data_IF_366840648638
#
_entry.id   IF_366840648638
#
_cell.length_a   1.000
_cell.length_b   1.000
_cell.length_c   1.000
_cell.angle_alpha   90.00
_cell.angle_beta   90.00
_cell.angle_gamma   90.00
#
_symmetry.space_group_name_H-M   'P 1'
#
loop_
_entity.id
_entity.type
_entity.pdbx_description
1 polymer ?
#
# COMPACT_ATOMS: atom_id res chain seq x y z
N UNK A 1 3.53 -50.21 20.42
CA UNK A 1 3.08 -51.84 19.17
C UNK A 1 2.81 -53.16 20.05
N UNK A 2 3.26 -53.49 21.33
CA UNK A 2 2.28 -54.17 21.87
C UNK A 2 0.85 -55.01 21.85
N UNK A 3 0.29 -53.48 22.15
CA UNK A 3 -1.04 -53.62 22.06
C UNK A 3 -1.76 -54.17 20.64
N UNK A 4 -1.38 -54.21 19.39
CA UNK A 4 -1.37 -54.83 18.36
C UNK A 4 -1.12 -55.98 18.01
N UNK A 5 -0.27 -56.95 18.78
CA UNK A 5 -0.42 -58.27 19.25
C UNK A 5 -2.05 -58.93 19.79
N UNK A 6 -2.74 -57.98 20.35
CA UNK A 6 -4.17 -58.04 20.68
C UNK A 6 -5.17 -58.38 19.54
N UNK A 7 -4.60 -58.11 18.20
CA UNK A 7 -5.73 -57.85 17.22
C UNK A 7 -6.41 -56.64 17.66
N UNK A 8 -5.97 -55.38 17.93
CA UNK A 8 -6.44 -54.61 18.33
C UNK A 8 -6.21 -53.55 16.78
N UNK A 9 -7.36 -52.58 17.02
CA UNK A 9 -7.36 -51.57 15.48
C UNK A 9 -7.17 -50.26 16.57
N UNK A 10 -6.36 -48.92 15.64
CA UNK A 10 -6.41 -48.01 16.42
C UNK A 10 -7.03 -46.99 15.22
N UNK A 11 -7.84 -46.46 15.26
CA UNK A 11 -8.37 -45.57 14.46
C UNK A 11 -8.16 -44.05 14.51
N UNK A 12 -7.50 -43.15 14.21
CA UNK A 12 -7.30 -41.93 14.49
C UNK A 12 -8.29 -40.97 13.22
N UNK A 13 -9.48 -40.41 13.45
CA UNK A 13 -9.80 -39.79 12.57
C UNK A 13 -10.38 -37.98 12.61
N UNK A 14 -10.12 -37.50 11.45
CA UNK A 14 -10.56 -36.01 11.52
C UNK A 14 -11.80 -36.05 11.05
N UNK A 15 -12.35 -35.32 10.94
CA UNK A 15 -14.10 -34.94 10.13
C UNK A 15 -13.57 -33.79 9.39
N UNK A 16 -12.73 -32.89 9.21
CA UNK A 16 -12.32 -32.31 8.62
C UNK A 16 -11.72 -33.26 6.56
N UNK A 17 -11.02 -33.72 7.47
CA UNK A 17 -11.05 -34.83 5.85
C UNK A 17 -12.24 -35.75 4.96
N UNK A 18 -13.49 -35.48 5.53
CA UNK A 18 -14.66 -35.82 4.71
C UNK A 18 -15.35 -34.65 3.52
N UNK A 19 -14.53 -33.46 4.01
CA UNK A 19 -14.57 -32.36 3.53
C UNK A 19 -13.91 -32.24 2.28
N UNK A 20 -12.56 -32.27 2.50
CA UNK A 20 -11.79 -31.45 1.91
C UNK A 20 -11.12 -32.80 0.83
N UNK A 21 -11.18 -34.38 0.82
CA UNK A 21 -10.55 -35.38 0.02
C UNK A 21 -11.27 -35.26 -1.25
N UNK A 22 -10.58 -35.42 -1.93
CA UNK A 22 -11.21 -35.29 -3.41
C UNK A 22 -12.28 -36.69 -3.75
N UNK A 23 -11.37 -37.69 -2.84
CA UNK A 23 -12.03 -39.25 -3.38
C UNK A 23 -14.03 -38.91 -3.21
N UNK A 24 -14.71 -39.45 -4.29
CA UNK A 24 -15.91 -39.21 -4.47
C UNK A 24 -16.76 -40.29 -2.96
N UNK A 25 -15.92 -40.81 -2.18
CA UNK A 25 -16.15 -41.87 -1.12
C UNK A 25 -16.97 -40.87 -0.06
N UNK A 26 -15.79 -40.15 0.03
CA UNK A 26 -16.18 -39.16 1.31
C UNK A 26 -17.01 -38.59 1.86
N UNK A 27 -17.12 -37.59 0.67
CA UNK A 27 -18.16 -36.61 0.48
C UNK A 27 -19.42 -37.11 0.74
N UNK A 28 -19.83 -38.39 0.50
CA UNK A 28 -21.12 -39.46 0.76
C UNK A 28 -21.08 -40.05 1.48
N UNK A 29 -20.35 -39.64 2.31
CA UNK A 29 -20.75 -40.64 4.28
C UNK A 29 -21.45 -39.45 4.94
N UNK A 30 -21.23 -38.46 4.67
CA UNK A 30 -21.21 -37.37 5.77
C UNK A 30 -23.28 -36.94 5.08
N UNK A 31 -23.95 -36.83 4.21
CA UNK A 31 -25.48 -36.93 3.60
C UNK A 31 -25.77 -38.24 4.67
N UNK A 32 -25.36 -39.16 4.62
CA UNK A 32 -25.81 -40.80 4.93
C UNK A 32 -25.89 -40.51 6.86
N UNK A 33 -24.83 -39.94 7.03
CA UNK A 33 -24.65 -39.76 8.84
C UNK A 33 -25.23 -38.96 9.33
N UNK A 34 -26.01 -37.69 8.17
CA UNK A 34 -26.52 -36.56 8.70
C UNK A 34 -27.85 -36.76 8.86
N UNK A 35 -28.55 -37.47 7.94
CA UNK A 35 -29.82 -38.63 8.02
C UNK A 35 -30.17 -38.85 9.25
N UNK A 36 -29.14 -39.88 9.24
CA UNK A 36 -28.90 -40.93 10.27
C UNK A 36 -29.14 -39.98 11.98
N UNK A 37 -28.32 -38.94 11.76
CA UNK A 37 -28.25 -38.21 13.10
C UNK A 37 -29.72 -37.33 13.52
N UNK A 38 -30.44 -36.99 11.89
CA UNK A 38 -31.65 -36.06 12.62
C UNK A 38 -32.92 -36.83 12.72
N UNK A 39 -32.91 -38.78 12.34
CA UNK A 39 -33.91 -39.39 12.61
C UNK A 39 -33.98 -39.83 14.07
N UNK A 40 -32.10 -40.03 14.45
CA UNK A 40 -32.39 -40.07 16.25
C UNK A 40 -32.66 -39.00 17.17
N UNK A 41 -32.45 -37.71 16.68
CA UNK A 41 -33.38 -36.47 16.80
C UNK A 41 -34.91 -36.39 17.04
N UNK A 42 -34.91 -36.82 15.51
CA UNK A 42 -36.98 -36.45 15.52
C UNK A 42 -37.61 -37.97 16.20
N UNK A 43 -36.46 -38.85 16.77
CA UNK A 43 -36.89 -40.20 17.19
C UNK A 43 -36.95 -39.97 18.80
N UNK A 44 -36.15 -39.07 19.17
CA UNK A 44 -35.53 -38.77 20.58
C UNK A 44 -34.77 -39.32 21.48
N UNK A 45 -33.88 -40.21 20.62
CA UNK A 45 -33.04 -40.99 21.17
C UNK A 45 -31.70 -40.19 21.67
N UNK A 46 -31.62 -39.08 20.84
CA UNK A 46 -30.46 -38.13 21.45
C UNK A 46 -31.23 -36.79 21.46
N UNK A 47 -30.56 -35.90 22.41
CA UNK A 47 -31.07 -34.66 22.74
C UNK A 47 -29.75 -33.45 22.81
N UNK A 48 -30.72 -32.14 22.17
CA UNK A 48 -29.59 -31.51 22.00
C UNK A 48 -28.59 -31.57 23.50
N UNK A 49 -27.87 -31.15 22.84
CA UNK A 49 -26.63 -30.33 24.33
C UNK A 49 -26.69 -28.71 24.48
N UNK A 50 -26.98 -28.84 26.31
CA UNK A 50 -26.64 -27.23 27.03
C UNK A 50 -26.71 -26.38 25.89
N UNK A 51 -26.98 -25.01 25.47
CA UNK A 51 -26.39 -24.48 24.36
C UNK A 51 -26.07 -23.11 25.51
N UNK A 52 -25.29 -22.86 25.23
CA UNK A 52 -24.80 -20.78 25.97
C UNK A 52 -24.43 -20.69 25.12
N UNK A 53 -25.47 -19.39 24.56
CA UNK A 53 -25.34 -18.22 23.89
C UNK A 53 -24.93 -16.81 24.15
N UNK A 54 -24.25 -16.69 23.31
CA UNK A 54 -22.83 -15.55 23.57
C UNK A 54 -24.07 -14.36 22.08
N UNK A 55 -23.77 -13.37 22.09
CA UNK A 55 -24.07 -12.11 21.25
C UNK A 55 -22.92 -11.87 20.49
N UNK A 56 -22.61 -12.03 19.11
CA UNK A 56 -21.43 -11.85 18.56
C UNK A 56 -20.49 -10.34 19.04
N UNK A 57 -21.15 -9.42 19.36
CA UNK A 57 -20.39 -8.11 20.34
C UNK A 57 -19.46 -8.69 21.06
N UNK A 58 -20.04 -10.30 22.45
CA UNK A 58 -19.50 -10.55 22.85
C UNK A 58 -18.23 -11.16 22.68
N UNK A 59 -17.93 -11.58 21.40
CA UNK A 59 -17.00 -13.16 21.15
C UNK A 59 -15.97 -12.93 22.30
N UNK A 60 -15.44 -12.21 22.39
CA UNK A 60 -14.01 -12.25 23.36
C UNK A 60 -14.92 -12.70 24.76
N UNK A 61 -15.75 -12.48 25.53
CA UNK A 61 -16.62 -13.18 26.19
C UNK A 61 -16.84 -14.73 25.97
N UNK A 62 -17.25 -15.02 24.72
CA UNK A 62 -17.77 -16.58 24.32
C UNK A 62 -16.34 -16.76 24.13
N UNK A 63 -15.38 -16.59 23.78
CA UNK A 63 -14.41 -17.63 23.56
C UNK A 63 -13.25 -17.79 25.26
N UNK A 64 -13.36 -16.45 26.12
CA UNK A 64 -12.87 -16.78 27.44
C UNK A 64 -13.83 -18.34 28.18
N UNK A 65 -15.52 -18.00 27.74
CA UNK A 65 -15.70 -19.49 28.73
C UNK A 65 -15.52 -20.23 27.96
N UNK A 66 -15.06 -20.62 26.32
CA UNK A 66 -15.17 -21.88 25.54
C UNK A 66 -13.31 -22.04 26.25
N UNK A 67 -12.42 -21.56 26.54
CA UNK A 67 -11.32 -21.70 27.44
C UNK A 67 -11.56 -22.13 28.66
N UNK A 68 -12.54 -21.90 29.64
CA UNK A 68 -12.96 -22.72 30.49
C UNK A 68 -13.00 -24.11 30.53
N UNK A 69 -12.53 -24.87 31.71
CA UNK A 69 -12.21 -26.63 32.24
C UNK A 69 -14.03 -27.40 32.19
N UNK A 70 -14.57 -26.24 33.27
CA UNK A 70 -15.70 -26.09 33.45
C UNK A 70 -17.08 -26.10 32.46
N UNK A 71 -16.76 -25.82 31.27
CA UNK A 71 -18.27 -25.69 29.96
C UNK A 71 -18.83 -26.70 29.74
N UNK A 72 -19.91 -26.85 29.90
CA UNK A 72 -21.21 -27.53 30.02
C UNK A 72 -21.58 -27.26 28.64
N UNK A 73 -21.88 -28.08 27.68
CA UNK A 73 -22.49 -28.07 26.65
C UNK A 73 -21.78 -27.54 25.27
N UNK A 74 -22.84 -27.01 24.43
CA UNK A 74 -22.00 -25.62 23.24
C UNK A 74 -21.84 -24.36 23.44
N UNK A 75 -20.88 -24.00 23.32
CA UNK A 75 -20.76 -22.25 22.94
C UNK A 75 -21.35 -21.70 21.37
N UNK A 76 -22.44 -20.94 21.19
CA UNK A 76 -23.03 -20.75 20.20
C UNK A 76 -23.02 -19.16 20.66
N UNK A 77 -22.61 -18.52 18.96
CA UNK A 77 -22.58 -17.19 18.96
C UNK A 77 -23.35 -17.32 17.75
N UNK A 78 -24.67 -15.93 18.33
CA UNK A 78 -25.20 -15.80 17.93
C UNK A 78 -25.46 -14.04 16.99
N UNK A 79 -25.58 -13.86 15.43
CA UNK A 79 -25.76 -12.92 14.26
C UNK A 79 -27.01 -12.31 14.52
N UNK A 80 -28.13 -12.86 14.76
CA UNK A 80 -29.11 -12.09 14.21
C UNK A 80 -30.06 -11.40 14.46
N UNK A 81 -29.30 -10.76 16.26
CA UNK A 81 -29.90 -9.13 16.51
C UNK A 81 -29.98 -8.15 15.80
N UNK A 82 -30.42 -7.38 14.92
CA UNK A 82 -30.34 -5.93 14.55
C UNK A 82 -29.77 -5.13 15.10
N UNK A 83 -29.61 -5.26 16.51
CA UNK A 83 -29.13 -4.36 17.27
C UNK A 83 -27.47 -4.62 17.57
N UNK A 84 -26.85 -5.76 17.30
CA UNK A 84 -25.74 -6.22 17.41
C UNK A 84 -24.19 -5.63 16.80
N UNK A 85 -24.27 -4.66 17.33
CA UNK A 85 -22.99 -3.68 17.07
C UNK A 85 -21.11 -3.94 16.85
N UNK A 86 -21.18 -4.93 16.04
CA UNK A 86 -19.97 -5.60 16.19
C UNK A 86 -18.42 -5.09 15.74
N UNK A 87 -17.67 -4.60 16.76
CA UNK A 87 -16.34 -4.16 16.46
C UNK A 87 -15.40 -4.37 15.63
N UNK A 88 -15.90 -4.79 14.10
CA UNK A 88 -15.01 -5.56 13.19
C UNK A 88 -13.56 -4.04 12.62
N UNK A 89 -12.54 -5.21 12.80
CA UNK A 89 -11.25 -4.36 12.45
C UNK A 89 -11.55 -4.45 10.73
N UNK A 90 -11.16 -2.89 10.65
CA UNK A 90 -11.21 -2.18 9.05
C UNK A 90 -10.48 -3.35 8.24
N UNK A 91 -10.87 -3.63 7.25
CA UNK A 91 -9.94 -4.40 6.59
C UNK A 91 -8.69 -4.13 6.14
N UNK A 92 -7.69 -4.59 5.72
CA UNK A 92 -6.51 -3.94 5.85
C UNK A 92 -6.09 -3.38 4.58
N UNK A 93 -6.90 -3.89 3.49
CA UNK A 93 -6.88 -3.40 1.79
C UNK A 93 -8.39 -2.62 1.96
N UNK A 94 -8.55 -1.72 0.99
CA UNK A 94 -9.54 -1.40 0.75
C UNK A 94 -10.21 -1.45 -0.22
N UNK A 95 -9.17 -1.52 -1.29
CA UNK A 95 -9.32 -1.93 -3.10
C UNK A 95 -10.15 -3.14 -3.09
N UNK A 96 -11.28 -3.33 -4.06
CA UNK A 96 -12.23 -4.23 -4.21
C UNK A 96 -12.00 -4.59 -5.86
N UNK A 97 -11.34 -5.49 -6.51
CA UNK A 97 -11.16 -5.98 -8.00
C UNK A 97 -12.32 -6.65 -8.33
N UNK A 98 -13.05 -6.12 -9.73
CA UNK A 98 -13.60 -6.80 -10.66
C UNK A 98 -13.03 -8.11 -11.12
N UNK A 99 -13.74 -9.53 -10.13
CA UNK A 99 -13.36 -10.40 -11.38
C UNK A 99 -13.26 -10.48 -12.75
N UNK A 100 -13.68 -9.97 -12.96
CA UNK A 100 -14.21 -10.08 -14.64
C UNK A 100 -13.37 -9.17 -15.30
N UNK A 101 -12.76 -8.19 -14.97
CA UNK A 101 -11.99 -7.17 -15.35
C UNK A 101 -10.29 -8.11 -15.36
N UNK A 102 -9.53 -7.36 -16.18
CA UNK A 102 -8.53 -7.69 -16.64
C UNK A 102 -7.62 -6.34 -16.28
N UNK A 103 -6.30 -6.59 -15.02
CA UNK A 103 -5.72 -5.26 -15.32
C UNK A 103 -4.44 -5.46 -15.39
N UNK A 104 -3.51 -4.63 -15.86
CA UNK A 104 -2.19 -4.25 -16.15
C UNK A 104 -1.86 -4.40 -14.90
N UNK A 105 -1.71 -5.27 -14.18
CA UNK A 105 -1.55 -5.84 -12.23
C UNK A 105 -2.04 -6.90 -11.65
N UNK A 106 -1.62 -7.52 -10.91
CA UNK A 106 -2.38 -7.84 -9.46
C UNK A 106 -3.12 -8.63 -9.35
N UNK A 107 -4.07 -9.22 -10.28
CA UNK A 107 -5.32 -9.64 -9.55
C UNK A 107 -5.77 -10.40 -10.69
N UNK A 108 -5.86 -11.84 -10.74
CA UNK A 108 -6.38 -13.08 -11.66
C UNK A 108 -6.09 -13.00 -13.05
N UNK A 109 -5.75 -11.82 -13.72
CA UNK A 109 -5.82 -11.87 -15.44
C UNK A 109 -4.87 -10.90 -15.26
N UNK A 110 -3.77 -11.32 -15.48
CA UNK A 110 -2.32 -9.66 -15.85
C UNK A 110 -1.82 -10.07 -17.19
N UNK A 111 -1.66 -8.99 -17.58
CA UNK A 111 -0.68 -8.64 -18.50
C UNK A 111 0.49 -8.09 -18.12
N UNK A 112 1.88 -8.46 -18.22
CA UNK A 112 2.60 -7.77 -17.82
C UNK A 112 4.23 -7.02 -19.41
N UNK A 113 4.28 -5.78 -19.30
CA UNK A 113 4.73 -5.24 -20.49
C UNK A 113 6.23 -4.88 -19.72
N UNK A 114 7.70 -5.24 -20.38
CA UNK A 114 8.74 -5.19 -20.10
C UNK A 114 9.85 -5.76 -21.31
N UNK A 115 10.84 -4.88 -21.28
CA UNK A 115 11.56 -4.74 -22.55
C UNK A 115 12.38 -6.69 -22.32
N UNK A 116 12.79 -7.24 -21.74
CA UNK A 116 12.53 -8.25 -21.20
C UNK A 116 12.07 -9.64 -21.31
N UNK A 117 10.06 -9.39 -21.29
CA UNK A 117 9.34 -10.33 -20.67
C UNK A 117 9.95 -11.35 -19.85
N UNK A 118 9.66 -12.49 -20.17
CA UNK A 118 9.90 -13.79 -19.31
C UNK A 118 11.47 -14.54 -19.56
N UNK A 119 12.22 -13.64 -20.21
CA UNK A 119 13.71 -14.06 -20.02
C UNK A 119 14.65 -13.94 -18.75
N UNK A 120 14.12 -13.46 -17.62
CA UNK A 120 15.06 -13.49 -16.54
C UNK A 120 14.01 -14.66 -15.65
N UNK A 121 14.86 -15.88 -15.37
CA UNK A 121 14.07 -17.12 -14.76
C UNK A 121 13.27 -17.13 -13.36
N UNK A 122 13.52 -15.79 -12.65
CA UNK A 122 12.56 -15.22 -11.95
C UNK A 122 10.87 -14.52 -12.49
N UNK A 123 10.98 -14.06 -13.44
CA UNK A 123 9.80 -13.35 -13.92
C UNK A 123 9.42 -14.99 -14.59
N UNK A 124 10.23 -15.89 -15.45
CA UNK A 124 9.16 -17.19 -15.55
C UNK A 124 8.79 -18.06 -14.39
N UNK A 125 9.53 -17.61 -13.02
CA UNK A 125 8.92 -18.76 -11.99
C UNK A 125 7.42 -17.72 -11.42
N UNK A 126 7.74 -16.54 -11.23
CA UNK A 126 6.33 -15.50 -11.46
C UNK A 126 5.33 -15.62 -11.70
N UNK A 127 5.67 -15.79 -12.96
CA UNK A 127 4.42 -16.06 -13.72
C UNK A 127 3.67 -18.07 -13.75
N UNK A 128 4.62 -18.84 -13.72
CA UNK A 128 4.60 -20.02 -12.99
C UNK A 128 3.60 -20.50 -11.80
N UNK A 129 4.28 -19.52 -11.20
CA UNK A 129 3.31 -19.54 -10.06
C UNK A 129 2.12 -18.84 -9.67
N UNK A 130 2.31 -17.80 -10.25
CA UNK A 130 0.68 -17.38 -10.64
C UNK A 130 -0.64 -18.08 -11.30
N UNK A 131 0.02 -18.80 -12.18
CA UNK A 131 -0.91 -19.87 -12.99
C UNK A 131 -1.15 -20.86 -12.13
N UNK A 132 -0.41 -21.47 -11.67
CA UNK A 132 -0.76 -22.40 -10.40
C UNK A 132 -1.62 -22.21 -9.54
N UNK A 133 -1.73 -21.34 -9.47
CA UNK A 133 -2.93 -20.59 -8.10
C UNK A 133 -4.13 -21.10 -9.08
N UNK A 134 -4.43 -21.29 -9.92
CA UNK A 134 -6.04 -21.92 -10.10
C UNK A 134 -6.58 -21.72 -11.49
N UNK A 135 -7.70 -22.02 -11.84
CA UNK A 135 -8.27 -22.14 -13.57
C UNK A 135 -8.50 -20.86 -14.07
N UNK A 136 -8.58 -19.57 -13.03
CA UNK A 136 -9.04 -18.14 -13.13
C UNK A 136 -8.14 -17.53 -13.32
N UNK A 137 -6.88 -17.95 -13.31
CA UNK A 137 -5.46 -17.15 -12.88
C UNK A 137 -4.76 -16.77 -15.09
N UNK A 138 -4.83 -16.15 -15.52
CA UNK A 138 -4.33 -15.94 -16.65
C UNK A 138 -3.32 -15.07 -16.75
N UNK A 139 -1.84 -15.41 -16.98
CA UNK A 139 -0.50 -14.25 -17.18
C UNK A 139 -0.29 -14.59 -18.42
N UNK A 140 0.02 -12.95 -19.12
CA UNK A 140 0.79 -13.11 -20.29
C UNK A 140 1.66 -11.83 -19.91
N UNK A 141 2.95 -12.53 -20.57
CA UNK A 141 4.21 -11.54 -20.49
C UNK A 141 4.51 -10.97 -22.04
N UNK A 142 4.51 -9.83 -22.53
CA UNK A 142 4.49 -9.01 -23.45
C UNK A 142 5.59 -8.48 -23.70
N UNK A 143 6.62 -8.78 -24.96
CA UNK A 143 8.19 -8.09 -24.52
C UNK A 143 7.76 -6.63 -25.35
N UNK A 144 8.04 -5.75 -24.65
CA UNK A 144 8.16 -4.51 -25.43
C UNK A 144 8.32 -3.45 -24.27
N UNK A 145 8.79 -2.19 -25.20
CA UNK A 145 8.87 -0.67 -24.55
C UNK A 145 7.81 0.19 -24.64
N UNK A 146 7.26 0.69 -23.16
CA UNK A 146 6.03 0.92 -23.09
C UNK A 146 6.32 2.50 -23.51
N UNK A 147 7.63 3.07 -23.97
CA UNK A 147 7.43 4.50 -24.51
C UNK A 147 7.85 4.25 -26.14
N UNK A 148 7.29 3.09 -26.83
CA UNK A 148 6.84 2.54 -28.20
C UNK A 148 6.06 2.41 -27.60
N UNK A 149 5.03 3.39 -28.85
CA UNK A 149 3.67 3.60 -29.25
C UNK A 149 2.93 2.02 -29.65
N UNK A 150 3.98 1.38 -30.77
CA UNK A 150 3.12 0.40 -31.04
C UNK A 150 3.32 -1.13 -29.75
N UNK A 151 4.60 -0.96 -29.31
CA UNK A 151 4.47 -2.05 -27.76
C UNK A 151 3.25 -1.35 -27.37
N UNK A 152 3.40 -0.84 -26.87
CA UNK A 152 2.19 0.02 -25.82
C UNK A 152 0.93 -0.42 -26.53
N UNK A 153 0.41 -0.20 -27.68
CA UNK A 153 -1.18 -0.56 -28.09
C UNK A 153 -1.23 -2.19 -28.33
N UNK A 154 0.31 -2.62 -29.04
CA UNK A 154 -0.17 -4.62 -28.66
C UNK A 154 0.11 -4.96 -27.45
N UNK A 155 0.72 -4.54 -26.23
CA UNK A 155 0.01 -4.71 -24.93
C UNK A 155 -1.54 -4.46 -24.89
N UNK A 156 -1.97 -3.22 -24.67
CA UNK A 156 -3.29 -3.25 -24.95
C UNK A 156 -4.26 -4.11 -25.43
N UNK A 157 -4.36 -4.41 -27.33
CA UNK A 157 -4.65 -5.21 -27.51
C UNK A 157 -4.16 -6.52 -26.82
N UNK A 158 -3.48 -6.89 -26.37
CA UNK A 158 -3.01 -8.59 -26.15
C UNK A 158 -4.43 -8.52 -24.67
N UNK A 159 -4.14 -7.52 -23.74
CA UNK A 159 -5.10 -7.32 -22.76
C UNK A 159 -6.45 -7.72 -23.29
N UNK A 160 -7.24 -6.97 -24.53
CA UNK A 160 -8.11 -8.01 -25.14
C UNK A 160 -8.82 -9.08 -25.44
N UNK A 161 -7.68 -9.82 -26.10
CA UNK A 161 -7.96 -10.84 -26.11
C UNK A 161 -8.22 -11.87 -24.81
N UNK A 162 -8.24 -11.42 -23.35
CA UNK A 162 -8.31 -11.69 -22.34
C UNK A 162 -9.81 -11.21 -21.45
N UNK A 163 -9.94 -10.48 -21.98
CA UNK A 163 -11.37 -9.98 -21.39
C UNK A 163 -10.99 -8.21 -20.99
N UNK A 164 -11.96 -7.72 -20.63
CA UNK A 164 -12.26 -5.88 -20.34
C UNK A 164 -11.01 -5.85 -19.27
N UNK A 165 -10.25 -4.62 -19.63
CA UNK A 165 -9.48 -3.89 -18.82
C UNK A 165 -10.22 -2.90 -17.81
N UNK A 166 -9.80 -3.04 -16.57
CA UNK A 166 -10.12 -2.75 -15.59
C UNK A 166 -9.34 -1.91 -15.04
N UNK A 167 -7.94 -2.00 -14.77
CA UNK A 167 -7.14 -0.53 -14.72
C UNK A 167 -5.63 -0.88 -14.88
N UNK A 168 -5.03 -0.31 -14.62
CA UNK A 168 -3.70 0.10 -15.43
C UNK A 168 -2.69 0.33 -13.96
N UNK A 169 -1.22 -0.09 -14.09
CA UNK A 169 0.07 0.45 -13.48
C UNK A 169 0.82 1.00 -14.43
N UNK A 170 1.33 1.77 -13.96
CA UNK A 170 2.54 2.29 -15.36
C UNK A 170 4.05 2.71 -14.10
N UNK A 171 4.77 1.39 -14.07
CA UNK A 171 5.94 1.48 -13.09
C UNK A 171 7.03 1.20 -13.68
N UNK A 172 7.36 1.41 -15.31
CA UNK A 172 7.93 1.16 -15.72
C UNK A 172 9.08 2.51 -15.26
N UNK A 173 10.46 2.11 -15.38
CA UNK A 173 11.56 3.33 -14.96
C UNK A 173 12.87 2.80 -15.79
N UNK A 174 13.41 4.00 -16.16
CA UNK A 174 14.61 4.03 -16.84
C UNK A 174 15.41 5.37 -15.29
N UNK A 175 16.49 5.18 -15.40
CA UNK A 175 17.42 6.16 -14.37
C UNK A 175 18.91 5.75 -14.99
N UNK A 176 19.51 7.11 -14.87
CA UNK A 176 20.52 7.54 -15.63
C UNK A 176 21.12 8.62 -14.55
N UNK A 177 22.26 8.73 -14.00
CA UNK A 177 22.12 9.68 -13.24
C UNK A 177 23.09 10.59 -13.12
N UNK A 178 23.22 12.18 -13.36
CA UNK A 178 24.22 12.67 -14.02
C UNK A 178 24.11 14.48 -13.55
N UNK A 179 25.20 14.82 -13.06
CA UNK A 179 24.60 16.13 -12.90
C UNK A 179 24.10 16.83 -14.06
N UNK A 180 23.70 17.68 -14.14
CA UNK A 180 22.91 18.61 -15.06
C UNK A 180 23.72 19.41 -16.46
N UNK A 181 24.92 19.68 -15.64
CA UNK A 181 25.34 20.20 -16.67
C UNK A 181 26.38 19.58 -17.23
N UNK A 182 26.72 18.14 -17.01
CA UNK A 182 27.20 16.87 -17.36
C UNK A 182 26.31 16.07 -17.86
N UNK A 183 25.04 15.80 -18.05
CA UNK A 183 23.81 14.88 -18.31
C UNK A 183 23.72 15.18 -19.87
N UNK A 184 24.35 13.92 -20.07
CA UNK A 184 24.53 13.44 -21.70
C UNK A 184 22.50 13.17 -22.33
N UNK A 185 22.53 13.94 -23.66
CA UNK A 185 20.79 13.60 -23.86
C UNK A 185 20.11 12.31 -23.40
N UNK A 186 21.09 11.16 -24.11
CA UNK A 186 20.53 9.82 -23.58
C UNK A 186 20.40 9.76 -22.59
N UNK A 187 21.25 10.25 -21.55
CA UNK A 187 20.56 9.90 -20.23
C UNK A 187 19.47 10.72 -19.15
N UNK A 188 18.89 12.00 -20.37
CA UNK A 188 18.09 13.27 -20.09
C UNK A 188 16.70 12.27 -20.69
N UNK A 189 16.91 11.47 -21.51
CA UNK A 189 15.61 10.49 -22.48
C UNK A 189 15.40 9.25 -21.60
N UNK A 190 16.59 8.85 -20.85
CA UNK A 190 15.91 7.47 -20.53
C UNK A 190 14.95 7.03 -19.11
N UNK A 191 15.28 8.45 -18.31
CA UNK A 191 14.10 8.55 -17.20
C UNK A 191 12.91 9.12 -18.04
N UNK A 192 12.87 10.14 -18.80
CA UNK A 192 11.78 10.58 -19.37
C UNK A 192 10.80 9.94 -20.17
N UNK A 193 11.44 8.91 -21.20
CA UNK A 193 10.84 8.57 -22.38
C UNK A 193 9.70 7.49 -21.45
N UNK A 194 10.48 6.70 -20.30
CA UNK A 194 9.51 5.61 -19.47
C UNK A 194 8.14 5.91 -18.70
N UNK A 195 8.47 6.95 -18.33
CA UNK A 195 7.58 7.79 -17.62
C UNK A 195 6.16 8.92 -18.32
N UNK A 196 6.84 10.19 -19.31
CA UNK A 196 6.34 10.62 -19.86
C UNK A 196 5.80 9.92 -21.27
N UNK A 197 6.42 9.64 -22.38
CA UNK A 197 6.04 8.53 -23.34
C UNK A 197 5.51 7.17 -22.68
N UNK A 198 5.83 6.74 -21.98
CA UNK A 198 4.82 5.64 -21.50
C UNK A 198 3.64 5.74 -20.68
N UNK A 199 3.40 6.93 -20.34
CA UNK A 199 2.13 6.89 -20.10
C UNK A 199 0.76 7.69 -21.06
N UNK A 200 2.13 8.57 -21.38
CA UNK A 200 0.71 8.88 -22.76
C UNK A 200 0.50 7.83 -23.67
N UNK A 201 1.19 7.00 -24.30
CA UNK A 201 0.63 5.88 -24.91
C UNK A 201 -0.16 5.34 -24.61
N UNK A 202 -0.10 4.70 -23.04
CA UNK A 202 -1.10 3.72 -22.36
C UNK A 202 -2.21 5.02 -22.18
N UNK A 203 -1.95 5.43 -22.19
CA UNK A 203 -3.35 6.85 -22.47
C UNK A 203 -4.05 7.08 -23.73
N UNK A 204 -3.53 6.94 -24.71
CA UNK A 204 -4.04 7.35 -26.41
C UNK A 204 -4.44 5.44 -26.53
N UNK A 205 -3.47 4.65 -26.06
CA UNK A 205 -4.17 2.88 -26.29
C UNK A 205 -5.55 2.58 -25.99
N UNK A 206 -5.31 3.43 -24.68
CA UNK A 206 -6.98 2.70 -23.95
C UNK A 206 -7.61 3.71 -24.39
N UNK A 207 -7.65 5.04 -25.30
CA UNK A 207 -8.94 6.25 -25.15
C UNK A 207 -9.57 5.70 -26.68
N UNK A 208 -8.44 5.19 -27.51
CA UNK A 208 -9.17 4.10 -28.15
C UNK A 208 -10.29 3.36 -28.23
N UNK A 209 -11.45 3.47 -28.71
CA UNK A 209 -12.75 2.82 -28.37
C UNK A 209 -13.35 3.25 -26.82
N UNK A 210 -12.80 4.26 -26.45
CA UNK A 210 -13.37 4.84 -25.44
C UNK A 210 -13.54 3.68 -24.00
N UNK A 211 -12.05 3.22 -24.03
CA UNK A 211 -12.00 2.23 -23.07
C UNK A 211 -11.66 2.82 -21.53
N UNK A 212 -10.62 3.94 -22.16
CA UNK A 212 -10.02 4.67 -20.94
C UNK A 212 -11.26 5.31 -19.64
N UNK A 213 -12.85 5.44 -20.35
CA UNK A 213 -13.68 5.73 -20.11
C UNK A 213 -14.16 4.54 -19.01
N UNK A 214 -13.61 3.09 -19.02
CA UNK A 214 -14.21 2.45 -18.18
C UNK A 214 -13.22 1.48 -17.39
N UNK A 215 -12.35 2.18 -16.99
CA UNK A 215 -11.12 1.74 -15.97
C UNK A 215 -11.53 2.05 -14.53
N UNK A 216 -11.52 1.77 -13.87
CA UNK A 216 -11.37 1.64 -12.34
C UNK A 216 -10.79 2.36 -11.93
N UNK A 217 -9.15 2.66 -12.21
CA UNK A 217 -7.85 3.17 -11.90
C UNK A 217 -6.89 3.63 -13.02
N UNK A 218 -5.87 3.93 -12.81
CA UNK A 218 -5.17 4.48 -13.44
C UNK A 218 -3.98 4.87 -12.43
N UNK A 219 -3.07 3.62 -12.38
CA UNK A 219 -1.95 4.05 -11.25
C UNK A 219 -0.56 4.68 -11.92
N UNK A 220 0.18 5.37 -11.16
CA UNK A 220 1.04 6.13 -11.78
C UNK A 220 2.11 5.67 -10.56
N UNK A 221 2.94 5.34 -10.80
CA UNK A 221 4.33 5.17 -9.88
C UNK A 221 5.36 6.65 -10.25
N UNK A 222 5.19 7.02 -9.22
CA UNK A 222 6.45 8.37 -9.22
C UNK A 222 6.90 8.38 -7.78
N UNK A 223 7.97 9.82 -7.64
CA UNK A 223 8.67 9.44 -6.21
C UNK A 223 8.72 10.81 -5.60
N UNK A 224 8.67 10.84 -4.93
CA UNK A 224 9.05 11.87 -3.65
C UNK A 224 9.97 12.88 -3.91
N UNK A 225 11.41 12.57 -5.24
CA UNK A 225 11.70 13.51 -5.99
C UNK A 225 11.84 14.44 -7.06
N UNK A 226 10.15 13.60 -7.52
CA UNK A 226 9.63 15.09 -7.87
C UNK A 226 9.09 15.79 -7.66
N UNK A 227 8.86 16.13 -6.18
CA UNK A 227 8.25 17.02 -5.51
C UNK A 227 9.45 17.98 -4.59
N UNK A 228 10.13 17.22 -4.19
CA UNK A 228 11.13 17.86 -3.22
C UNK A 228 12.64 18.42 -4.24
N UNK A 229 13.30 17.43 -5.19
CA UNK A 229 14.33 17.94 -5.98
C UNK A 229 15.61 17.21 -5.31
N UNK A 230 15.87 16.02 -6.27
CA UNK A 230 16.97 15.23 -6.20
C UNK A 230 18.56 15.92 -6.52
N UNK A 231 19.49 15.84 -5.99
CA UNK A 231 21.31 16.47 -6.96
C UNK A 231 20.91 15.33 -7.87
N UNK A 232 21.52 15.58 -9.16
CA UNK A 232 22.06 14.89 -10.00
C UNK A 232 21.09 13.75 -10.67
N UNK A 233 19.54 14.05 -9.95
CA UNK A 233 18.40 13.58 -10.73
C UNK A 233 17.60 14.27 -11.50
N UNK A 234 17.91 15.53 -12.23
CA UNK A 234 16.83 16.51 -12.91
C UNK A 234 15.89 15.44 -13.56
N UNK A 235 16.54 14.83 -14.74
CA UNK A 235 15.71 13.80 -15.71
C UNK A 235 14.83 13.45 -15.19
N UNK A 236 15.03 13.14 -13.65
CA UNK A 236 14.15 11.69 -12.61
C UNK A 236 13.07 12.74 -12.25
N UNK A 237 13.54 14.03 -11.51
CA UNK A 237 12.55 14.88 -10.98
C UNK A 237 11.61 15.02 -11.93
N UNK A 238 12.05 15.65 -12.98
CA UNK A 238 11.26 16.25 -14.28
C UNK A 238 10.02 15.21 -14.72
N UNK A 239 10.35 13.60 -14.76
CA UNK A 239 9.95 12.73 -15.44
C UNK A 239 9.01 12.06 -14.08
N UNK A 240 9.16 12.59 -13.00
CA UNK A 240 7.86 11.75 -12.09
C UNK A 240 7.04 13.25 -11.76
N UNK A 241 7.83 14.48 -11.82
CA UNK A 241 6.77 16.14 -12.31
C UNK A 241 5.75 15.52 -13.17
N UNK A 242 6.38 15.55 -14.21
CA UNK A 242 5.11 15.12 -15.45
C UNK A 242 4.02 13.99 -14.80
N UNK A 243 4.48 12.92 -14.24
CA UNK A 243 3.39 11.96 -13.85
C UNK A 243 2.30 12.79 -12.55
N UNK A 244 3.13 13.60 -11.78
CA UNK A 244 1.87 14.21 -11.09
C UNK A 244 1.00 15.02 -11.26
N UNK A 245 1.72 16.06 -12.46
CA UNK A 245 0.77 16.83 -13.47
C UNK A 245 -0.19 16.04 -13.79
N UNK A 246 -0.01 14.48 -14.74
CA UNK A 246 -0.60 14.26 -15.58
C UNK A 246 -1.74 13.19 -14.73
N UNK A 247 -1.81 12.88 -13.40
CA UNK A 247 -2.49 12.60 -13.14
C UNK A 247 -3.82 13.52 -12.88
N UNK A 248 -3.66 14.92 -12.28
CA UNK A 248 -4.29 15.97 -12.02
C UNK A 248 -5.37 15.86 -13.39
N UNK A 249 -3.88 16.11 -14.57
CA UNK A 249 -5.27 16.48 -15.68
C UNK A 249 -6.04 15.65 -16.23
N UNK A 250 -5.33 14.13 -16.58
CA UNK A 250 -6.65 12.80 -16.94
C UNK A 250 -7.62 13.20 -15.73
N UNK A 251 -7.73 13.35 -14.14
CA UNK A 251 -8.69 13.10 -13.81
C UNK A 251 -10.15 14.99 -13.76
N UNK A 252 -8.86 15.98 -14.55
CA UNK A 252 -10.00 16.99 -14.97
C UNK A 252 -10.49 17.05 -16.12
N UNK A 253 -10.57 15.64 -16.61
CA UNK A 253 -10.90 15.42 -18.09
C UNK A 253 -12.51 14.19 -17.97
N UNK A 254 -12.17 13.79 -16.10
CA UNK A 254 -13.20 12.70 -15.86
C UNK A 254 -12.89 11.33 -15.64
N UNK A 255 -11.29 11.07 -15.96
CA UNK A 255 -10.63 9.75 -16.00
C UNK A 255 -10.05 9.30 -14.69
N UNK A 256 -9.95 7.99 -14.48
CA UNK A 256 -8.88 7.82 -13.25
C UNK A 256 -7.92 8.18 -13.11
N UNK A 257 -7.21 8.69 -12.02
CA UNK A 257 -5.89 8.62 -12.23
C UNK A 257 -5.09 9.10 -10.93
N UNK A 258 -4.01 8.34 -10.28
CA UNK A 258 -3.18 8.49 -8.97
C UNK A 258 -2.05 8.40 -9.18
N UNK A 259 -1.22 9.78 -9.05
CA UNK A 259 0.58 9.71 -9.16
C UNK A 259 0.49 9.16 -7.73
N UNK A 260 0.98 8.40 -7.22
CA UNK A 260 2.25 7.74 -5.62
C UNK A 260 3.46 8.56 -5.80
N UNK A 261 4.05 9.40 -5.35
CA UNK A 261 5.39 10.02 -5.02
C UNK A 261 6.22 9.25 -3.80
N UNK A 262 6.32 8.23 -4.40
CA UNK A 262 7.07 6.83 -3.85
C UNK A 262 8.36 7.69 -2.89
N UNK A 263 8.67 7.52 -1.69
CA UNK A 263 9.94 7.30 -1.00
C UNK A 263 10.94 6.34 -1.62
N UNK A 264 11.81 6.11 -0.15
CA UNK A 264 12.52 5.29 -0.10
C UNK A 264 11.80 3.53 -0.04
N UNK A 265 11.83 2.95 -0.56
CA UNK A 265 11.09 1.44 -0.49
C UNK A 265 12.41 0.36 -0.24
N UNK A 266 12.45 -0.09 1.28
CA UNK A 266 13.27 -1.36 1.62
C UNK A 266 12.37 -2.54 1.11
N UNK A 267 13.43 -3.21 1.17
CA UNK A 267 13.05 -5.14 1.28
C UNK A 267 12.85 -5.75 -0.18
N UNK A 268 12.29 -4.94 -1.10
CA UNK A 268 12.15 -5.48 -2.57
C UNK A 268 12.54 -3.96 -3.40
N UNK A 269 12.66 -4.19 -5.11
CA UNK A 269 13.04 -3.50 -5.63
C UNK A 269 14.53 -2.82 -6.41
N UNK A 270 14.55 -1.59 -6.55
CA UNK A 270 16.10 -1.08 -7.44
C UNK A 270 17.28 -1.24 -6.06
N UNK A 271 16.63 -0.09 -4.74
CA UNK A 271 17.62 0.21 -3.45
C UNK A 271 18.14 -1.18 -3.02
N UNK A 272 17.25 -2.42 -3.41
CA UNK A 272 17.37 -3.73 -2.15
C UNK A 272 18.26 -4.18 -2.73
N UNK A 273 17.91 -4.23 -4.16
CA UNK A 273 19.43 -5.30 -5.33
C UNK A 273 21.16 -3.98 -5.17
N UNK A 274 20.83 -2.72 -4.82
CA UNK A 274 22.10 -1.75 -4.33
C UNK A 274 21.57 -1.13 -3.08
N UNK A 275 22.51 -1.80 -2.14
CA UNK A 275 23.03 -1.78 -0.14
C UNK A 275 23.68 -0.49 -0.40
N UNK A 276 24.30 -0.09 -1.29
CA UNK A 276 25.16 1.33 -0.42
C UNK A 276 24.57 2.12 -0.81
N UNK A 277 23.37 2.15 -2.07
CA UNK A 277 22.68 3.63 -2.00
C UNK A 277 21.51 3.46 -0.75
N UNK A 278 21.20 2.53 -0.43
CA UNK A 278 20.05 2.68 0.55
C UNK A 278 20.78 3.31 1.70
N UNK A 279 21.81 2.90 1.97
CA UNK A 279 22.67 3.15 3.37
C UNK A 279 23.37 5.26 3.37
N UNK A 280 22.99 5.21 1.53
CA UNK A 280 23.40 6.73 1.83
C UNK A 280 22.32 7.85 2.24
N UNK A 281 20.96 6.73 1.76
CA UNK A 281 19.09 7.57 2.03
C UNK A 281 18.91 7.54 3.22
N UNK A 282 19.26 6.37 4.04
CA UNK A 282 19.05 6.23 5.70
C UNK A 282 19.70 7.62 6.48
N UNK A 283 21.10 7.40 5.82
CA UNK A 283 22.25 8.97 6.46
C UNK A 283 21.51 10.28 6.32
N UNK A 284 20.71 10.31 4.95
CA UNK A 284 19.96 11.57 4.94
C UNK A 284 18.80 11.47 5.54
N UNK A 285 18.26 10.68 6.61
CA UNK A 285 17.08 10.86 7.06
C UNK A 285 15.87 10.16 6.42
N UNK A 286 16.02 9.87 5.33
CA UNK A 286 14.39 9.61 4.40
C UNK A 286 14.36 7.90 4.76
N UNK A 287 13.28 8.13 5.53
CA UNK A 287 13.19 6.91 6.45
C UNK A 287 12.45 5.73 5.05
N UNK A 288 12.52 4.58 5.21
CA UNK A 288 12.30 3.32 4.38
C UNK A 288 10.63 3.09 4.33
N UNK A 289 10.35 2.64 3.42
CA UNK A 289 8.75 1.79 3.28
C UNK A 289 9.07 0.48 3.31
N UNK A 290 8.55 -0.04 4.15
CA UNK A 290 8.64 -1.28 4.20
C UNK A 290 7.68 -2.42 2.98
N UNK A 291 7.61 -3.21 2.37
CA UNK A 291 6.42 -3.80 1.63
C UNK A 291 5.26 -3.98 1.63
N UNK A 292 5.00 -3.92 3.40
CA UNK A 292 3.88 -4.06 3.69
C UNK A 292 3.23 -2.31 3.64
N UNK A 293 3.68 -1.39 4.06
CA UNK A 293 3.58 -0.25 3.70
C UNK A 293 3.33 0.17 2.43
N UNK A 294 4.51 -0.49 1.17
CA UNK A 294 3.99 0.18 0.16
C UNK A 294 2.89 -0.44 -0.44
N UNK A 295 2.56 -1.68 -0.17
CA UNK A 295 1.68 -2.42 -0.73
C UNK A 295 0.02 -1.99 -0.14
N UNK A 296 0.08 -1.00 1.36
CA UNK A 296 -1.15 -0.11 1.77
C UNK A 296 -1.54 1.65 0.88
N UNK A 297 0.02 1.90 0.66
CA UNK A 297 -0.05 2.98 -0.28
C UNK A 297 -0.83 2.84 -1.59
N UNK A 298 -0.51 1.63 -2.12
CA UNK A 298 -1.03 1.35 -3.59
C UNK A 298 -2.48 0.97 -3.36
N UNK A 299 -2.84 -0.03 -2.47
CA UNK A 299 -4.73 -0.24 -2.06
C UNK A 299 -4.94 1.27 -1.93
N UNK A 300 -4.68 2.08 -1.10
CA UNK A 300 -5.22 3.04 -0.78
C UNK A 300 -5.29 4.14 -2.40
N UNK A 301 -4.40 4.23 -3.02
CA UNK A 301 -4.65 4.56 -4.31
C UNK A 301 -5.28 4.38 -5.27
N UNK A 302 -5.79 3.29 -5.35
CA UNK A 302 -6.49 2.47 -6.28
C UNK A 302 -7.83 2.74 -5.73
N UNK A 303 -7.99 2.22 -4.58
CA UNK A 303 -9.50 2.69 -3.93
C UNK A 303 -9.81 4.24 -3.93
N UNK A 304 -8.87 5.08 -3.92
CA UNK A 304 -9.55 6.94 -4.14
C UNK A 304 -9.65 6.69 -5.86
N UNK A 305 -8.77 6.10 -7.25
CA UNK A 305 -9.52 6.22 -8.14
C UNK A 305 -10.82 5.06 -8.11
N UNK A 306 -11.26 3.91 -8.13
CA UNK A 306 -12.32 3.44 -7.50
C UNK A 306 -13.35 4.10 -7.42
N UNK A 307 -13.37 4.65 -5.66
CA UNK A 307 -14.39 6.11 -5.58
C UNK A 307 -14.62 7.08 -6.23
N UNK A 308 -13.41 7.72 -6.87
CA UNK A 308 -13.89 8.67 -7.72
C UNK A 308 -14.50 8.54 -8.80
N UNK A 309 -14.77 6.97 -10.18
CA UNK A 309 -15.51 6.59 -10.44
C UNK A 309 -16.79 6.28 -10.17
N UNK A 310 -17.23 5.89 -8.80
CA UNK A 310 -18.15 5.45 -8.70
C UNK A 310 -18.82 6.74 -8.25
N UNK A 311 -18.21 7.96 -7.46
CA UNK A 311 -18.98 9.54 -7.87
C UNK A 311 -19.27 10.03 -9.11
N UNK A 312 -18.32 9.45 -10.13
CA UNK A 312 -18.53 10.07 -11.35
C UNK A 312 -20.00 9.59 -11.98
N UNK A 313 -20.10 8.49 -11.91
CA UNK A 313 -21.31 7.76 -12.28
C UNK A 313 -22.76 7.69 -11.61
N UNK A 314 -22.33 8.15 -10.40
CA UNK A 314 -23.56 8.00 -9.58
C UNK A 314 -24.63 9.26 -9.32
N UNK A 315 -23.80 10.70 -9.94
CA UNK A 315 -24.54 11.89 -9.93
C UNK A 315 -24.28 12.71 -11.24
N UNK A 316 -25.34 12.06 -12.23
CA UNK A 316 -26.03 12.37 -13.50
C UNK A 316 -26.82 13.42 -12.98
N UNK A 317 -27.22 13.64 -12.49
CA UNK A 317 -28.23 14.56 -12.08
C UNK A 317 -28.73 15.42 -10.32
N UNK A 318 -27.58 16.21 -10.01
CA UNK A 318 -27.71 17.36 -9.00
C UNK A 318 -26.51 17.95 -8.77
N UNK A 319 -25.97 19.35 -8.73
CA UNK A 319 -24.89 19.77 -7.99
C UNK A 319 -24.99 20.25 -7.12
N UNK A 320 -25.25 19.00 -5.94
CA UNK A 320 -24.95 19.37 -4.31
C UNK A 320 -23.89 20.27 -4.23
N UNK A 321 -24.40 22.13 -4.01
CA UNK A 321 -22.95 22.60 -3.73
C UNK A 321 -24.15 22.81 -1.97
N UNK A 322 -23.22 21.73 -1.46
CA UNK A 322 -23.71 21.98 0.35
C UNK A 322 -22.62 21.25 1.21
N UNK A 323 -21.65 21.80 1.29
CA UNK A 323 -20.90 21.65 2.58
C UNK A 323 -20.16 19.91 2.62
N UNK A 324 -19.47 19.79 1.40
CA UNK A 324 -18.45 18.79 1.35
C UNK A 324 -17.26 19.35 2.28
N UNK A 325 -17.20 19.44 3.32
CA UNK A 325 -15.81 19.66 4.55
C UNK A 325 -14.84 19.12 4.06
N UNK A 326 -13.81 19.97 4.16
CA UNK A 326 -12.40 20.20 3.87
C UNK A 326 -11.42 18.63 4.32
N UNK A 327 -12.12 17.59 4.05
CA UNK A 327 -11.59 16.34 4.29
C UNK A 327 -11.90 15.01 2.80
N UNK A 328 -12.80 15.48 2.24
CA UNK A 328 -12.99 15.31 0.47
C UNK A 328 -11.88 15.84 -0.37
N UNK A 329 -10.77 16.57 -0.70
CA UNK A 329 -10.00 16.43 -1.70
C UNK A 329 -9.53 15.37 -2.65
N UNK A 330 -10.24 15.16 -3.26
CA UNK A 330 -10.02 13.69 -4.75
C UNK A 330 -8.48 13.68 -4.85
N UNK A 331 -7.69 12.95 -3.88
CA UNK A 331 -5.97 12.77 -4.01
C UNK A 331 -5.80 12.03 -5.19
N UNK A 332 -5.11 13.36 -6.28
CA UNK A 332 -4.88 12.81 -7.49
C UNK A 332 -3.00 12.45 -7.26
N UNK A 333 -2.34 12.88 -6.02
CA UNK A 333 -0.98 12.74 -5.84
C UNK A 333 -1.00 12.54 -4.40
N UNK A 334 -0.36 11.03 -3.82
CA UNK A 334 0.01 10.62 -2.45
C UNK A 334 1.68 10.66 -2.46
N UNK A 335 1.85 11.73 -1.48
CA UNK A 335 3.50 11.57 -1.63
C UNK A 335 3.68 10.72 0.17
N UNK A 336 5.23 9.52 -0.09
CA UNK A 336 5.48 8.96 0.66
C UNK A 336 6.86 9.20 0.89
N UNK A 337 7.20 9.33 2.45
CA UNK A 337 8.92 9.04 2.95
C UNK A 337 9.16 10.59 3.12
N UNK A 338 8.26 11.81 3.33
CA UNK A 338 8.36 12.74 4.32
C UNK A 338 7.75 12.88 5.43
N UNK A 339 6.99 11.81 5.51
CA UNK A 339 6.23 11.99 7.15
C UNK A 339 7.21 11.87 8.19
N UNK A 340 6.79 12.32 9.33
CA UNK A 340 7.81 12.15 10.29
C UNK A 340 7.44 10.90 11.40
N UNK A 341 6.05 10.68 11.03
CA UNK A 341 5.55 9.34 11.26
C UNK A 341 4.99 7.99 10.81
N UNK A 342 5.03 7.18 11.06
CA UNK A 342 4.50 5.80 10.52
C UNK A 342 3.38 6.18 10.83
N UNK A 343 2.65 6.32 9.52
CA UNK A 343 1.13 6.24 9.11
C UNK A 343 0.17 5.93 10.16
N UNK A 344 0.08 6.53 11.45
CA UNK A 344 -0.72 6.01 12.64
C UNK A 344 -2.12 5.59 12.73
N UNK A 345 -2.77 6.60 11.49
CA UNK A 345 -4.20 6.93 11.11
C UNK A 345 -4.44 5.50 10.43
N UNK A 346 -3.82 4.57 9.85
CA UNK A 346 -4.35 3.02 9.95
C UNK A 346 -3.83 2.10 10.84
N UNK A 347 -2.85 2.47 11.60
CA UNK A 347 -2.75 1.31 13.62
C UNK A 347 -3.16 2.16 14.24
N UNK A 348 -3.74 2.85 14.54
CA UNK A 348 -4.47 3.77 15.55
C UNK A 348 -5.30 2.97 16.32
N UNK A 349 -5.53 1.45 15.71
CA UNK A 349 -6.73 0.55 16.02
C UNK A 349 -6.18 -0.54 16.81
N UNK A 350 -4.37 -0.70 16.86
CA UNK A 350 -3.67 -1.88 17.16
C UNK A 350 -3.24 -1.30 18.90
N UNK A 351 -3.66 -0.08 19.43
CA UNK A 351 -2.30 0.27 20.97
C UNK A 351 -3.27 0.12 21.50
N UNK A 352 -5.04 0.08 21.78
CA UNK A 352 -5.62 -0.11 22.83
C UNK A 352 -5.14 -0.71 24.08
N UNK A 353 -4.48 -1.66 23.96
CA UNK A 353 -4.52 -2.96 25.20
C UNK A 353 -2.76 -2.99 25.77
N UNK A 354 -1.58 -2.14 25.67
CA UNK A 354 -0.44 -2.34 26.29
C UNK A 354 -0.27 -1.08 27.53
N UNK A 355 -0.32 -1.61 28.19
CA UNK A 355 -0.30 -0.95 29.94
C UNK A 355 1.32 -0.13 29.16
N UNK A 356 1.85 1.06 29.55
CA UNK A 356 3.09 1.93 29.48
C UNK A 356 4.09 1.27 30.55
N UNK A 357 4.68 0.73 30.12
CA UNK A 357 5.74 0.43 30.51
C UNK A 357 6.72 1.19 30.75
N UNK A 358 7.18 1.92 31.57
CA UNK A 358 7.79 3.24 31.91
C UNK A 358 9.22 2.80 31.87
N UNK A 359 10.23 2.78 30.87
CA UNK A 359 11.85 2.49 30.68
C UNK A 359 12.50 3.62 31.01
N UNK A 360 12.98 3.40 32.44
CA UNK A 360 13.97 4.68 32.82
C UNK A 360 15.27 4.91 32.35
N UNK A 361 15.68 6.02 31.82
CA UNK A 361 16.59 6.55 30.83
C UNK A 361 17.58 6.65 32.47
N UNK A 362 19.03 6.23 32.13
CA UNK A 362 20.07 7.06 33.76
C UNK A 362 20.22 8.30 32.29
N UNK A 363 20.27 9.25 33.98
CA UNK A 363 21.44 10.30 34.00
C UNK A 363 20.73 11.42 33.19
N UNK A 364 20.73 12.29 34.23
CA UNK A 364 20.82 14.06 34.94
C UNK A 364 20.60 14.61 33.49
N UNK A 365 19.58 15.23 33.77
CA UNK A 365 18.97 16.87 33.28
C UNK A 365 17.55 17.69 32.76
N UNK A 366 16.73 16.64 33.40
CA UNK A 366 15.66 16.86 33.11
C UNK A 366 14.53 18.38 34.24
N UNK A 367 15.79 18.78 34.42
CA UNK A 367 15.69 20.49 35.54
C UNK A 367 15.21 21.78 34.52
N UNK A 368 15.26 21.20 32.82
CA UNK A 368 15.85 22.78 32.25
C UNK A 368 14.19 23.07 31.79
N UNK A 369 12.95 21.78 31.69
CA UNK A 369 12.30 22.42 30.70
C UNK A 369 10.93 21.60 30.88
N UNK A 370 9.97 22.55 31.63
CA UNK A 370 8.92 21.98 31.90
C UNK A 370 8.02 21.86 30.90
N UNK A 371 7.93 22.27 29.54
CA UNK A 371 6.89 21.65 28.43
C UNK A 371 7.34 20.19 28.12
N UNK A 372 8.63 19.45 28.56
CA UNK A 372 8.33 18.53 28.21
C UNK A 372 7.52 16.81 29.02
N UNK A 373 6.88 17.67 30.02
CA UNK A 373 6.39 16.69 31.22
C UNK A 373 5.15 16.19 30.64
N UNK A 374 4.32 16.75 29.91
CA UNK A 374 3.03 16.48 29.00
C UNK A 374 3.20 15.31 27.94
N UNK A 375 4.52 15.14 27.25
CA UNK A 375 4.67 14.37 26.32
C UNK A 375 4.79 13.20 26.32
N UNK A 376 4.77 12.44 25.68
CA UNK A 376 5.28 10.73 24.99
C UNK A 376 6.71 10.30 25.57
N UNK A 377 6.97 9.20 26.08
CA UNK A 377 8.51 9.31 26.12
C UNK A 377 9.00 8.89 24.71
N UNK A 378 8.42 8.48 23.43
CA UNK A 378 9.18 8.71 22.49
C UNK A 378 9.17 9.93 21.55
N UNK A 379 8.22 10.78 21.70
CA UNK A 379 8.29 12.50 21.34
C UNK A 379 9.10 13.26 22.29
N UNK A 380 9.33 12.68 23.73
CA UNK A 380 10.37 13.42 24.19
C UNK A 380 11.77 12.65 24.28
N UNK A 381 11.79 11.78 23.91
CA UNK A 381 13.12 11.46 23.26
C UNK A 381 13.53 12.47 22.06
N UNK A 382 12.82 12.37 21.09
CA UNK A 382 13.15 13.02 19.78
C UNK A 382 13.51 14.65 20.30
N UNK A 383 12.68 15.11 21.22
CA UNK A 383 13.40 16.20 21.62
C UNK A 383 14.44 17.17 22.01
N UNK A 384 15.25 15.71 23.01
CA UNK A 384 16.02 15.79 23.51
C UNK A 384 17.34 16.52 23.14
N UNK A 385 17.44 17.05 21.86
CA UNK A 385 17.89 17.64 20.87
C UNK A 385 18.03 19.32 21.30
N UNK A 386 16.76 19.44 21.68
CA UNK A 386 16.54 20.99 21.77
C UNK A 386 15.81 21.59 23.03
N UNK A 387 16.30 20.74 23.88
CA UNK A 387 15.63 20.76 25.12
C UNK A 387 16.05 22.25 26.09
N UNK A 388 17.13 23.06 25.24
CA UNK A 388 17.44 24.26 26.22
C UNK A 388 16.90 25.31 25.56
N UNK A 389 15.17 24.89 24.38
CA UNK A 389 14.42 25.83 24.01
C UNK A 389 13.40 26.30 25.02
N UNK A 390 12.56 27.55 25.16
CA UNK A 390 11.92 28.53 25.47
C UNK A 390 10.93 27.58 26.07
N UNK A 391 10.34 27.24 24.85
CA UNK A 391 8.51 26.54 24.57
C UNK A 391 8.85 25.08 23.90
N UNK A 392 7.65 24.65 23.84
CA UNK A 392 7.64 23.47 22.65
C UNK A 392 7.47 23.69 21.17
N UNK A 393 6.86 24.82 21.22
CA UNK A 393 6.73 25.43 19.93
C UNK A 393 8.42 25.46 19.16
N UNK A 394 9.39 26.02 19.50
CA UNK A 394 10.46 26.51 19.34
C UNK A 394 11.42 25.64 19.35
N UNK A 395 11.54 24.70 20.26
CA UNK A 395 11.80 23.23 19.75
C UNK A 395 11.69 22.37 18.94
N UNK A 396 10.50 22.45 18.61
CA UNK A 396 10.10 21.99 17.02
C UNK A 396 10.51 22.59 16.24
N UNK A 397 10.28 23.71 16.25
CA UNK A 397 10.90 24.75 15.14
C UNK A 397 12.03 24.65 14.60
N UNK A 398 13.00 24.29 15.90
CA UNK A 398 14.17 24.37 15.65
C UNK A 398 14.90 22.82 15.14
N UNK A 399 13.86 21.58 15.58
CA UNK A 399 14.35 20.21 14.73
C UNK A 399 14.05 20.29 13.14
N UNK A 400 12.69 20.97 13.56
CA UNK A 400 12.24 21.21 11.88
C UNK A 400 13.15 22.02 10.84
N UNK A 401 13.66 22.72 11.88
CA UNK A 401 14.74 23.80 10.36
C UNK A 401 15.63 23.22 10.12
N UNK A 402 16.52 22.35 11.25
CA UNK A 402 17.37 21.75 11.10
C UNK A 402 17.56 20.60 10.13
N UNK A 403 16.59 19.82 10.55
CA UNK A 403 16.14 18.91 9.33
C UNK A 403 15.88 19.19 7.87
N UNK A 404 15.17 20.51 8.46
CA UNK A 404 14.83 21.50 6.63
C UNK A 404 16.17 21.93 5.98
N UNK A 405 16.92 22.64 6.95
CA UNK A 405 18.57 23.21 6.68
C UNK A 405 19.53 22.12 5.97
N UNK A 406 18.83 20.60 6.55
CA UNK A 406 19.85 19.35 6.36
C UNK A 406 19.47 18.49 4.75
N UNK A 407 17.93 19.32 4.52
CA UNK A 407 17.47 18.56 3.13
C UNK A 407 17.16 19.44 2.05
N UNK A 408 18.00 20.80 2.41
CA UNK A 408 18.14 22.10 1.64
C UNK A 408 19.66 22.17 1.13
N UNK A 409 20.43 22.00 1.49
CA UNK A 409 21.55 22.26 2.26
C UNK A 409 22.19 23.86 1.74
N UNK A 410 21.07 24.06 3.26
CA UNK A 410 21.31 25.87 3.43
C UNK A 410 21.51 25.97 5.25
N UNK A 411 22.54 26.97 5.68
CA UNK A 411 22.80 27.00 6.71
C UNK A 411 21.86 27.38 7.45
N UNK A 412 21.75 26.65 8.79
CA UNK A 412 20.33 26.55 9.57
C UNK A 412 20.30 27.75 9.71
N UNK A 413 20.96 29.24 10.00
CA UNK A 413 21.00 30.41 10.37
C UNK A 413 20.53 30.93 9.03
N UNK A 414 20.09 30.59 7.89
CA UNK A 414 19.85 31.24 6.79
C UNK A 414 18.52 30.70 6.26
N UNK A 415 17.77 29.77 7.45
CA UNK A 415 16.54 29.46 7.16
C UNK A 415 15.11 30.11 7.53
N UNK A 416 14.70 30.66 7.03
CA UNK A 416 13.46 31.92 7.30
C UNK A 416 12.50 31.21 7.73
N UNK A 417 11.89 30.43 8.54
CA UNK A 417 11.01 29.97 8.86
C UNK A 417 9.40 30.49 8.36
N UNK A 418 9.46 32.19 7.96
CA UNK A 418 8.23 32.54 7.37
C UNK A 418 8.33 32.80 6.00
N UNK A 419 9.15 32.54 5.53
CA UNK A 419 8.98 32.66 4.01
C UNK A 419 8.64 31.43 3.08
N UNK A 420 7.67 31.41 2.04
CA UNK A 420 7.73 30.55 1.26
C UNK A 420 8.77 29.62 0.38
N UNK A 421 8.63 28.03 0.22
CA UNK A 421 9.29 27.83 -0.15
C UNK A 421 10.26 28.39 -1.68
N UNK A 422 9.37 28.85 -2.33
CA UNK A 422 10.19 29.81 -3.84
C UNK A 422 11.31 30.54 -3.19
N UNK A 423 11.38 31.06 -2.14
CA UNK A 423 12.49 32.03 -1.34
C UNK A 423 13.79 30.96 -1.49
N UNK A 424 13.52 29.72 -1.13
CA UNK A 424 14.71 29.02 -1.22
C UNK A 424 15.26 28.71 -2.74
N UNK A 425 15.00 29.46 -3.74
CA UNK A 425 15.15 28.68 -5.15
C UNK A 425 14.90 27.27 -5.26
N UNK A 426 13.76 26.64 -4.71
CA UNK A 426 13.32 25.68 -4.53
C UNK A 426 12.04 25.29 -5.91
N UNK A 427 11.60 25.99 -6.51
CA UNK A 427 10.48 26.01 -7.24
C UNK A 427 11.11 25.35 -8.51
N UNK A 428 12.53 24.99 -9.06
CA UNK A 428 12.47 24.46 -10.46
C UNK A 428 14.49 23.77 -10.15
N UNK A 429 15.44 24.25 -9.18
CA UNK A 429 16.58 24.38 -9.78
C UNK A 429 17.44 23.18 -8.49
N UNK A 430 16.86 22.71 -7.91
CA UNK A 430 17.72 21.81 -6.96
C UNK A 430 18.22 20.46 -7.90
N UNK A 431 17.51 20.31 -8.82
CA UNK A 431 17.77 18.88 -9.75
C UNK A 431 18.72 19.43 -10.51
N UNK A 432 18.97 20.52 -11.07
CA UNK A 432 20.07 21.18 -11.58
C UNK A 432 21.25 21.38 -11.70
N UNK A 433 21.63 21.81 -10.48
CA UNK A 433 23.19 22.25 -9.68
C UNK A 433 23.14 22.20 -7.74
N UNK A 434 24.15 20.98 -7.74
CA UNK A 434 25.00 20.95 -6.88
C UNK A 434 26.04 20.81 -6.44
N UNK A 435 26.92 21.87 -7.18
CA UNK A 435 28.26 22.45 -6.98
C UNK A 435 27.85 23.27 -5.58
N UNK A 436 29.02 23.06 -4.54
CA UNK A 436 29.30 23.68 -3.21
C UNK A 436 29.68 25.06 -4.08
N UNK A 437 29.50 25.95 -4.16
CA UNK A 437 29.98 27.13 -4.88
C UNK A 437 30.86 27.93 -3.63
N UNK A 438 32.57 27.91 -3.96
CA UNK A 438 33.36 28.66 -3.04
C UNK A 438 32.69 29.90 -2.99
N UNK A 439 32.72 30.25 -1.51
CA UNK A 439 32.41 31.68 -0.79
C UNK A 439 33.00 33.21 -1.52
N UNK A 440 32.43 33.70 -2.03
CA UNK A 440 32.75 35.55 -2.29
C UNK A 440 34.12 35.60 -1.18
N UNK A 441 35.55 36.27 -2.15
CA UNK A 441 36.12 36.63 -1.81
C UNK A 441 36.31 36.85 -3.38
#
# INVERSE_FOLDING_TARGET
MRIFLRNTTFPAFDFSSLFFYQDPFYPNILPERFEETLELCLSGQIEPLPLTVYKAANISQAYRYFSTKDRVGKVVVTIEDADNRVSVKGSRYKAIFDPAKIYLLGVRKFVFLGRSGCDKSSAKRLVERMESMGANVTVKAVRGDVSNTADATAAVKTCQTVGVIGGVVQAAMGLQEALFQRMSNEAWHTAIQAKWAGSWNLHNALAVDGRDKKLDFFHLTSSVSGSVGTAAESNYCAANGFLDAFARWRRQQGKPAVSIGLGMISEVGYLHENPEIEAILLRKGIQPLNEDGFLQVVDLGIAEDIHFVADACGNAGQPNTGERSAKGAVIANILTGLEPFRLPALTADQESGGAAQVCSLPGGGLASAPWLKPLSATVAASLLSGVDAGSLQEAVLRLVGKRFSSLVWTPLDNVDNHKPLAHFRRDSMIAANSTPGPGIL
#
